data_IF_850223594113
#
_entry.id   IF_850223594113
#
_cell.length_a   1.000
_cell.length_b   1.000
_cell.length_c   1.000
_cell.angle_alpha   90.00
_cell.angle_beta   90.00
_cell.angle_gamma   90.00
#
_symmetry.space_group_name_H-M   'P 1'
#
loop_
_entity.id
_entity.type
_entity.pdbx_description
1 polymer ?
#
# COMPACT_ATOMS: atom_id res chain seq x y z
N UNK A 1 5.43 21.38 -32.76
CA UNK A 1 4.98 20.27 -33.12
C UNK A 1 3.87 20.89 -32.44
N UNK A 2 3.13 19.87 -33.70
CA UNK A 2 1.75 20.21 -33.66
C UNK A 2 1.37 18.89 -32.34
N UNK A 3 0.52 19.23 -31.19
CA UNK A 3 0.23 18.45 -30.47
C UNK A 3 -0.48 17.24 -30.88
N UNK A 4 0.17 15.95 -31.19
CA UNK A 4 -0.57 15.15 -31.81
C UNK A 4 -1.85 14.46 -30.95
N UNK A 5 -3.19 14.34 -30.82
CA UNK A 5 -4.09 14.51 -29.98
C UNK A 5 -4.66 12.78 -30.30
N UNK A 6 -4.45 12.44 -30.91
CA UNK A 6 -4.85 10.92 -30.79
C UNK A 6 -3.88 9.95 -30.99
N UNK A 7 -3.80 9.12 -30.12
CA UNK A 7 -3.19 8.05 -30.02
C UNK A 7 -3.63 6.40 -30.13
N UNK A 8 -2.77 5.82 -30.69
CA UNK A 8 -3.04 4.51 -30.93
C UNK A 8 -2.68 3.71 -29.11
N UNK A 9 -3.45 2.98 -28.63
CA UNK A 9 -3.72 2.10 -27.59
C UNK A 9 -3.79 0.89 -27.75
N UNK A 10 -3.36 0.11 -26.50
CA UNK A 10 -4.00 -1.11 -26.24
C UNK A 10 -5.18 -1.55 -25.63
N UNK A 11 -5.66 -2.29 -26.37
CA UNK A 11 -7.57 -2.78 -25.43
C UNK A 11 -7.12 -3.94 -24.93
N UNK A 12 -7.50 -4.39 -24.32
CA UNK A 12 -7.74 -5.67 -23.69
C UNK A 12 -9.48 -6.76 -23.71
N UNK A 13 -9.56 -7.26 -24.34
CA UNK A 13 -10.89 -7.92 -24.48
C UNK A 13 -10.86 -9.39 -23.82
N UNK A 14 -11.94 -9.87 -22.47
CA UNK A 14 -11.42 -10.58 -22.03
C UNK A 14 -12.56 -11.95 -22.45
N UNK A 15 -12.31 -12.61 -22.81
CA UNK A 15 -13.33 -14.11 -22.91
C UNK A 15 -13.14 -14.98 -22.39
N UNK A 16 -13.90 -15.38 -21.28
CA UNK A 16 -13.98 -16.45 -20.52
C UNK A 16 -12.24 -16.40 -19.76
N UNK A 17 -11.32 -16.99 -19.82
CA UNK A 17 -10.16 -17.25 -19.02
C UNK A 17 -8.84 -16.53 -20.63
N UNK A 18 -9.11 -16.40 -21.29
CA UNK A 18 -8.62 -16.03 -22.89
C UNK A 18 -8.84 -14.20 -23.00
N UNK A 19 -7.84 -13.72 -22.51
CA UNK A 19 -7.40 -12.20 -22.94
C UNK A 19 -6.72 -12.02 -24.40
N UNK A 20 -7.60 -11.30 -25.09
CA UNK A 20 -6.97 -10.94 -26.25
C UNK A 20 -6.68 -9.44 -26.30
N UNK A 21 -5.59 -8.98 -27.18
CA UNK A 21 -4.87 -7.78 -27.70
C UNK A 21 -5.90 -7.34 -28.48
N UNK A 22 -6.09 -5.79 -28.49
CA UNK A 22 -6.55 -5.13 -29.92
C UNK A 22 -6.32 -3.33 -29.84
N UNK A 23 -6.24 -3.08 -31.03
CA UNK A 23 -5.45 -1.26 -30.93
C UNK A 23 -6.88 -1.11 -30.88
N UNK A 24 -7.22 0.57 -30.34
CA UNK A 24 -8.42 1.33 -29.90
C UNK A 24 -7.03 2.70 -30.44
N UNK A 25 -8.11 4.04 -30.87
CA UNK A 25 -7.37 5.28 -30.66
C UNK A 25 -8.28 5.92 -29.75
N UNK A 26 -7.65 6.58 -28.85
CA UNK A 26 -7.91 7.66 -27.56
C UNK A 26 -7.44 9.22 -27.97
N UNK A 27 -8.06 10.34 -27.79
CA UNK A 27 -7.69 11.20 -27.59
C UNK A 27 -7.14 11.67 -26.27
N UNK A 28 -6.10 12.14 -26.23
CA UNK A 28 -5.47 12.31 -24.79
C UNK A 28 -3.93 13.26 -25.49
N UNK A 29 -3.02 12.69 -24.19
CA UNK A 29 -1.64 12.96 -24.09
C UNK A 29 -1.12 12.19 -23.21
N UNK A 30 0.66 12.09 -23.67
CA UNK A 30 1.52 10.84 -22.71
C UNK A 30 0.91 11.28 -21.44
N UNK A 31 1.36 10.63 -20.47
CA UNK A 31 1.29 11.15 -18.66
C UNK A 31 2.11 12.46 -18.55
N UNK A 32 3.68 11.82 -19.11
CA UNK A 32 4.37 13.09 -19.19
C UNK A 32 4.45 13.94 -19.28
N UNK A 33 3.90 14.49 -20.30
CA UNK A 33 2.99 16.13 -20.86
C UNK A 33 2.04 16.76 -19.92
N UNK A 34 0.92 15.77 -19.88
CA UNK A 34 0.04 15.60 -19.15
C UNK A 34 0.71 16.46 -17.52
N UNK A 35 1.40 15.54 -16.28
CA UNK A 35 1.71 16.33 -15.33
C UNK A 35 2.29 17.57 -15.63
N UNK A 36 2.98 17.76 -16.63
CA UNK A 36 3.84 19.18 -16.62
C UNK A 36 3.05 20.24 -16.47
N UNK A 37 1.98 20.37 -17.24
CA UNK A 37 0.32 21.20 -16.92
C UNK A 37 -0.61 21.28 -15.61
N UNK A 38 -0.53 20.18 -15.00
CA UNK A 38 -1.35 19.59 -13.67
C UNK A 38 -0.69 19.10 -12.63
N UNK A 39 -0.44 20.26 -11.64
CA UNK A 39 0.53 20.28 -10.71
C UNK A 39 -0.08 19.61 -9.39
N UNK A 40 -1.71 19.09 -9.06
CA UNK A 40 -2.04 18.69 -8.45
C UNK A 40 -3.44 17.25 -9.23
N UNK A 41 -3.02 16.21 -8.20
CA UNK A 41 -3.98 15.38 -8.53
C UNK A 41 -4.79 14.47 -7.36
N UNK A 42 -6.31 14.28 -7.27
CA UNK A 42 -6.39 13.71 -6.17
C UNK A 42 -5.72 11.96 -5.90
N UNK A 43 -6.08 11.82 -4.18
CA UNK A 43 -5.24 10.64 -4.00
C UNK A 43 -6.14 9.64 -5.28
N UNK A 44 -7.42 9.74 -5.30
CA UNK A 44 -8.56 8.56 -5.66
C UNK A 44 -8.09 8.50 -6.95
N UNK A 45 -7.45 9.54 -7.86
CA UNK A 45 -7.30 9.40 -9.31
C UNK A 45 -5.59 8.49 -9.39
N UNK A 46 -5.12 9.11 -8.46
CA UNK A 46 -3.59 8.29 -8.01
C UNK A 46 -3.68 7.10 -8.22
N UNK A 47 -4.52 6.06 -7.24
CA UNK A 47 -4.79 5.06 -7.10
C UNK A 47 -5.77 4.18 -7.92
N UNK A 48 -6.48 5.23 -8.59
CA UNK A 48 -6.91 4.36 -10.09
C UNK A 48 -5.91 4.27 -11.18
N UNK A 49 -5.17 5.55 -11.44
CA UNK A 49 -4.22 5.32 -12.68
C UNK A 49 -3.37 3.82 -12.14
N UNK A 50 -2.45 4.21 -10.93
CA UNK A 50 -2.12 2.93 -10.61
C UNK A 50 -2.48 1.46 -11.40
N UNK A 51 -3.79 1.26 -10.51
CA UNK A 51 -4.46 0.26 -10.89
C UNK A 51 -4.98 0.11 -12.04
N UNK A 52 -4.96 0.75 -12.91
CA UNK A 52 -5.51 0.60 -14.56
C UNK A 52 -4.29 0.31 -15.31
N UNK A 53 -3.31 0.65 -14.67
CA UNK A 53 -1.94 0.13 -15.57
C UNK A 53 -1.42 -1.11 -14.92
N UNK A 54 -1.70 -1.50 -13.90
CA UNK A 54 -1.53 -2.77 -13.48
C UNK A 54 -2.10 -3.70 -13.95
N UNK A 55 -2.99 -3.56 -14.36
CA UNK A 55 -4.32 -4.51 -14.55
C UNK A 55 -4.14 -4.38 -16.09
N UNK A 56 -3.79 -3.74 -16.91
CA UNK A 56 -3.29 -3.41 -18.58
C UNK A 56 -1.81 -4.42 -18.67
N UNK A 57 -0.97 -4.11 -18.05
CA UNK A 57 0.19 -4.97 -17.86
C UNK A 57 0.13 -6.56 -17.49
N UNK A 58 -0.81 -7.00 -16.49
CA UNK A 58 -1.11 -8.07 -15.99
C UNK A 58 -2.07 -8.87 -17.32
N UNK A 59 -2.82 -7.78 -18.35
CA UNK A 59 -3.14 -8.40 -19.51
C UNK A 59 -2.81 -8.36 -20.21
N UNK A 60 -1.82 -7.25 -20.69
CA UNK A 60 -0.54 -7.68 -21.66
C UNK A 60 0.34 -8.82 -21.35
N UNK A 61 0.98 -9.61 -20.36
CA UNK A 61 1.42 -10.91 -20.15
C UNK A 61 1.01 -11.76 -20.03
N UNK A 62 -0.36 -11.68 -20.04
CA UNK A 62 -1.28 -13.28 -20.23
C UNK A 62 -1.92 -13.81 -21.88
N UNK A 63 -1.32 -12.46 -22.45
CA UNK A 63 -1.44 -12.12 -24.63
C UNK A 63 -0.40 -13.24 -24.91
N UNK A 64 -0.56 -14.24 -25.68
CA UNK A 64 0.58 -15.39 -25.76
C UNK A 64 1.40 -14.38 -26.86
N UNK A 65 2.83 -14.78 -26.47
CA UNK A 65 3.88 -14.21 -26.70
C UNK A 65 4.80 -12.83 -26.29
N UNK A 66 4.10 -12.45 -24.82
CA UNK A 66 4.27 -10.89 -25.09
C UNK A 66 4.78 -11.36 -23.64
N UNK A 67 6.39 -11.50 -23.42
CA UNK A 67 6.86 -11.66 -21.57
C UNK A 67 6.95 -10.78 -21.11
N UNK A 68 7.17 -9.23 -21.98
CA UNK A 68 6.97 -7.99 -21.44
C UNK A 68 6.86 -6.45 -22.23
N UNK A 69 6.22 -5.92 -21.44
CA UNK A 69 5.88 -4.70 -22.52
C UNK A 69 6.62 -3.74 -22.80
N UNK A 70 7.84 -4.12 -21.79
CA UNK A 70 9.11 -3.49 -22.06
C UNK A 70 9.77 -1.50 -21.64
N UNK A 71 8.22 -1.23 -21.89
CA UNK A 71 8.82 0.41 -22.03
C UNK A 71 7.67 1.10 -21.24
N UNK A 72 7.76 0.58 -19.71
CA UNK A 72 6.56 1.00 -18.93
C UNK A 72 7.50 2.34 -17.93
N UNK A 73 6.57 3.53 -18.41
CA UNK A 73 7.45 4.78 -18.05
C UNK A 73 6.15 5.65 -18.36
N UNK A 74 6.12 7.36 -18.01
CA UNK A 74 5.16 8.20 -18.32
C UNK A 74 5.35 8.71 -20.12
N UNK A 75 6.06 8.31 -21.19
CA UNK A 75 5.96 8.14 -22.11
C UNK A 75 4.92 7.66 -22.99
N UNK A 76 4.78 6.01 -22.44
CA UNK A 76 4.15 5.13 -23.01
C UNK A 76 2.96 4.87 -22.46
N UNK A 77 2.24 5.82 -21.52
CA UNK A 77 1.57 5.78 -21.01
C UNK A 77 0.11 6.95 -21.43
N UNK A 78 -0.93 6.79 -21.65
CA UNK A 78 -1.85 8.15 -22.36
C UNK A 78 -3.05 7.98 -21.35
N UNK A 79 -2.97 9.60 -20.61
CA UNK A 79 -4.12 10.00 -20.29
C UNK A 79 -5.60 10.25 -21.49
N UNK A 80 -6.56 10.03 -21.94
CA UNK A 80 -7.38 10.08 -22.24
C UNK A 80 -8.15 11.57 -21.51
N UNK A 81 -9.16 11.84 -22.63
CA UNK A 81 -9.66 13.19 -21.85
C UNK A 81 -11.08 12.53 -20.88
N UNK A 82 -11.19 10.78 -21.11
CA UNK A 82 -12.08 10.56 -19.89
C UNK A 82 -11.23 10.30 -18.49
N UNK A 83 -10.17 10.79 -18.62
CA UNK A 83 -9.25 10.69 -17.71
C UNK A 83 -8.77 9.55 -16.74
N UNK A 84 -8.80 8.74 -17.85
CA UNK A 84 -8.34 7.25 -18.15
C UNK A 84 -6.95 7.23 -18.04
N UNK A 85 -6.71 6.26 -17.94
CA UNK A 85 -5.10 5.40 -18.38
C UNK A 85 -4.71 4.72 -19.76
N UNK A 86 -3.94 4.71 -20.52
CA UNK A 86 -4.48 3.54 -21.55
C UNK A 86 -2.72 3.59 -22.40
N UNK A 87 -2.11 2.14 -22.18
CA UNK A 87 -0.55 1.90 -22.40
C UNK A 87 -0.78 2.58 -24.00
N UNK A 88 0.41 2.63 -24.62
CA UNK A 88 0.32 2.94 -25.83
C UNK A 88 0.21 1.82 -26.65
N UNK A 89 0.32 1.34 -28.07
CA UNK A 89 0.28 0.57 -28.58
C UNK A 89 1.54 0.69 -29.53
N UNK A 90 2.83 -0.03 -28.91
CA UNK A 90 4.05 -0.03 -29.36
C UNK A 90 4.27 -0.49 -30.89
N UNK A 91 3.52 -1.61 -31.32
CA UNK A 91 3.47 -2.29 -32.35
C UNK A 91 2.99 -1.50 -33.60
N UNK A 92 2.35 -0.37 -33.36
CA UNK A 92 1.68 0.33 -34.27
C UNK A 92 2.85 1.24 -35.37
N UNK A 93 2.72 1.62 -36.18
CA UNK A 93 3.67 2.24 -37.01
C UNK A 93 3.57 4.26 -36.51
N UNK A 94 2.20 4.58 -36.37
CA UNK A 94 2.37 5.58 -35.50
C UNK A 94 2.30 6.08 -33.98
N UNK A 95 3.48 4.88 -34.18
CA UNK A 95 3.95 5.42 -32.25
C UNK A 95 5.66 5.55 -32.73
N UNK A 96 5.86 5.17 -33.40
CA UNK A 96 6.98 4.49 -33.89
C UNK A 96 8.58 5.68 -33.34
N UNK A 97 8.55 6.81 -33.40
CA UNK A 97 8.54 8.43 -33.21
C UNK A 97 8.77 8.35 -31.31
N UNK A 98 7.67 8.12 -30.98
CA UNK A 98 7.36 7.69 -29.15
C UNK A 98 8.30 6.47 -28.88
N UNK A 99 8.37 5.58 -29.79
CA UNK A 99 9.34 4.44 -29.38
C UNK A 99 10.67 4.55 -29.38
N UNK A 100 11.18 5.42 -30.55
CA UNK A 100 12.50 5.94 -30.67
C UNK A 100 12.99 7.64 -29.40
N UNK A 101 11.95 7.75 -29.11
CA UNK A 101 11.98 8.74 -28.19
C UNK A 101 12.27 7.77 -26.72
N UNK A 102 11.36 6.89 -26.20
CA UNK A 102 11.71 6.23 -25.30
C UNK A 102 13.39 5.29 -25.12
N UNK A 103 13.82 4.91 -26.53
CA UNK A 103 14.95 4.38 -26.24
C UNK A 103 16.05 4.96 -26.43
N UNK A 104 16.33 6.59 -26.02
CA UNK A 104 16.77 7.55 -25.75
C UNK A 104 17.35 7.05 -24.75
N UNK A 105 18.81 7.69 -24.80
CA UNK A 105 19.66 7.17 -23.08
C UNK A 105 19.33 7.57 -22.14
N UNK A 106 19.04 9.04 -22.39
CA UNK A 106 18.37 9.79 -21.00
C UNK A 106 16.78 9.10 -20.45
N UNK A 107 15.92 8.57 -20.98
CA UNK A 107 14.82 7.97 -21.06
C UNK A 107 15.25 6.56 -20.17
N UNK A 108 15.94 6.09 -21.16
CA UNK A 108 16.72 4.49 -20.52
C UNK A 108 17.25 4.61 -19.22
N UNK A 109 17.70 5.20 -19.08
CA UNK A 109 18.50 5.39 -17.76
C UNK A 109 17.88 5.86 -16.47
N UNK A 110 16.88 6.53 -16.75
CA UNK A 110 15.72 6.99 -15.55
C UNK A 110 14.35 5.77 -14.80
N UNK A 111 14.56 4.61 -16.20
CA UNK A 111 13.26 3.97 -16.21
C UNK A 111 13.32 2.63 -16.28
N UNK A 112 14.65 2.52 -16.66
CA UNK A 112 15.64 0.88 -16.97
C UNK A 112 15.98 0.28 -16.06
N UNK A 113 16.21 -0.84 -15.79
CA UNK A 113 16.72 -1.29 -14.37
C UNK A 113 18.17 -1.18 -15.12
N UNK A 114 18.92 -1.13 -13.70
CA UNK A 114 20.82 -0.76 -14.80
C UNK A 114 21.19 -2.23 -15.03
N UNK A 115 20.39 -3.29 -14.75
CA UNK A 115 21.05 -4.59 -15.82
C UNK A 115 20.35 -4.77 -17.04
N UNK A 116 19.39 -3.83 -17.50
CA UNK A 116 18.33 -3.80 -18.71
C UNK A 116 18.91 -2.36 -19.63
N UNK A 117 19.50 -1.58 -19.62
CA UNK A 117 19.41 -0.37 -20.35
C UNK A 117 19.48 -0.11 -21.86
N UNK A 118 20.47 -1.58 -22.28
CA UNK A 118 20.00 -1.77 -23.47
C UNK A 118 18.73 -2.67 -24.40
N UNK A 119 17.61 -2.99 -23.21
CA UNK A 119 16.95 -4.10 -23.91
C UNK A 119 16.80 -5.34 -23.88
N UNK A 120 18.00 -5.89 -23.22
CA UNK A 120 18.45 -7.09 -23.79
C UNK A 120 17.88 -8.39 -23.11
N UNK A 121 16.94 -7.72 -21.97
CA UNK A 121 16.57 -8.52 -20.64
C UNK A 121 14.51 -8.50 -21.45
N UNK A 122 13.91 -9.35 -21.41
CA UNK A 122 12.56 -9.65 -21.45
C UNK A 122 12.09 -10.00 -20.92
N UNK A 123 11.61 -9.38 -20.02
CA UNK A 123 10.94 -10.28 -18.47
C UNK A 123 10.01 -9.63 -17.61
N UNK A 124 9.09 -9.71 -17.00
CA UNK A 124 7.74 -9.11 -16.62
C UNK A 124 8.74 -8.38 -15.68
N UNK A 125 9.76 -8.75 -14.89
CA UNK A 125 10.22 -8.04 -13.69
C UNK A 125 10.70 -6.78 -14.33
N UNK A 126 11.13 -6.51 -15.28
CA UNK A 126 11.05 -5.61 -16.32
C UNK A 126 10.44 -4.73 -16.11
N UNK A 127 9.03 -4.44 -15.93
CA UNK A 127 8.03 -4.02 -16.25
C UNK A 127 7.32 -3.65 -15.22
N UNK A 128 7.97 -4.45 -14.14
CA UNK A 128 7.72 -4.06 -12.30
C UNK A 128 8.37 -2.92 -11.99
N UNK A 129 9.95 -3.04 -12.92
CA UNK A 129 10.65 -2.01 -12.34
C UNK A 129 10.52 -0.36 -12.82
N UNK A 130 10.23 -0.58 -13.85
CA UNK A 130 9.32 0.60 -14.74
C UNK A 130 8.37 1.20 -14.22
N UNK A 131 7.69 0.49 -13.67
CA UNK A 131 6.45 0.59 -12.99
C UNK A 131 6.47 1.72 -11.73
N UNK A 132 7.90 1.02 -10.79
CA UNK A 132 8.35 1.44 -9.93
C UNK A 132 8.83 3.10 -10.05
N UNK A 133 9.69 2.96 -11.34
CA UNK A 133 10.34 4.33 -11.56
C UNK A 133 8.95 5.48 -11.85
N UNK A 134 8.16 4.67 -12.78
CA UNK A 134 6.81 5.90 -12.91
C UNK A 134 6.23 6.04 -12.06
N UNK A 135 5.40 5.28 -10.60
CA UNK A 135 5.37 5.88 -9.44
C UNK A 135 6.08 7.01 -8.98
N UNK A 136 7.73 7.03 -8.86
CA UNK A 136 8.24 7.81 -8.32
C UNK A 136 8.14 9.13 -9.38
N UNK A 137 8.41 9.26 -10.06
CA UNK A 137 8.32 10.51 -11.68
C UNK A 137 7.06 11.10 -11.03
N UNK A 138 5.65 10.16 -10.71
CA UNK A 138 4.26 10.92 -10.85
C UNK A 138 4.98 11.38 -9.33
N UNK A 139 4.98 10.86 -8.08
CA UNK A 139 4.84 11.59 -7.04
C UNK A 139 5.89 12.50 -6.98
N UNK A 140 6.53 12.66 -7.49
CA UNK A 140 7.73 14.18 -7.41
C UNK A 140 7.11 15.28 -8.65
N UNK A 141 6.37 15.01 -9.77
CA UNK A 141 6.24 15.97 -10.48
C UNK A 141 4.57 16.61 -10.04
N UNK A 142 3.86 16.13 -8.93
CA UNK A 142 2.35 16.45 -8.67
C UNK A 142 2.26 16.49 -6.98
N UNK A 143 1.41 16.86 -6.20
CA UNK A 143 0.69 17.15 -5.11
C UNK A 143 -0.01 16.58 -5.20
N UNK A 144 -0.56 15.63 -4.05
CA UNK A 144 -1.67 14.66 -3.85
C UNK A 144 -2.86 15.42 -2.90
N UNK A 145 -3.98 15.49 -3.52
CA UNK A 145 -5.32 16.22 -2.77
C UNK A 145 -5.94 15.21 -2.22
N UNK A 146 -6.03 14.83 -1.43
CA UNK A 146 -5.53 15.20 0.05
C UNK A 146 -4.11 14.68 -0.25
N UNK A 147 -3.11 15.31 0.67
CA UNK A 147 -1.81 14.75 0.42
C UNK A 147 -1.92 13.32 1.28
N UNK A 148 -1.17 12.63 0.69
CA UNK A 148 -1.18 11.07 1.43
C UNK A 148 -0.93 10.74 3.29
N UNK A 149 -1.26 10.43 3.74
CA UNK A 149 -0.74 10.24 5.34
C UNK A 149 0.64 10.18 5.34
N UNK A 150 1.02 9.78 7.00
CA UNK A 150 2.17 9.31 7.19
C UNK A 150 2.10 7.90 6.61
N UNK A 151 1.13 6.97 6.99
CA UNK A 151 1.33 5.07 6.38
C UNK A 151 0.46 4.94 5.17
N UNK A 152 -0.29 5.84 4.28
CA UNK A 152 0.00 5.79 3.15
C UNK A 152 1.13 5.96 1.95
N UNK A 153 2.00 6.95 2.58
CA UNK A 153 3.74 7.02 2.43
C UNK A 153 4.24 6.13 2.28
N UNK A 154 4.31 5.67 3.44
CA UNK A 154 5.08 4.23 4.38
C UNK A 154 4.94 3.55 3.10
N UNK A 155 3.44 2.80 3.13
CA UNK A 155 2.98 1.59 2.17
C UNK A 155 3.09 2.03 0.98
N UNK A 156 3.37 3.11 -0.08
CA UNK A 156 3.51 3.52 -1.68
C UNK A 156 5.08 3.45 -1.50
N UNK A 157 5.85 3.61 -0.57
CA UNK A 157 7.17 3.92 -0.77
C UNK A 157 7.91 2.25 -0.58
N UNK A 158 7.53 1.54 0.55
CA UNK A 158 7.61 -0.18 0.50
C UNK A 158 7.61 -0.43 -0.99
N UNK A 159 6.31 -0.23 -1.22
CA UNK A 159 6.30 -0.85 -3.19
C UNK A 159 6.83 -0.65 -3.69
N UNK A 160 7.23 0.76 -3.97
CA UNK A 160 8.61 1.33 -4.87
C UNK A 160 9.38 0.67 -4.55
N UNK A 161 10.25 0.64 -3.44
CA UNK A 161 11.56 0.09 -2.62
C UNK A 161 11.33 -1.63 -3.90
N UNK A 162 10.28 -2.15 -3.61
CA UNK A 162 9.95 -3.57 -3.73
C UNK A 162 10.23 -3.76 -5.24
N UNK A 163 9.79 -2.47 -5.92
CA UNK A 163 9.22 -3.10 -7.12
C UNK A 163 10.89 -2.41 -7.78
N UNK A 164 11.53 -1.76 -7.25
CA UNK A 164 13.06 -1.65 -7.76
C UNK A 164 14.17 -2.00 -7.19
N UNK A 165 13.77 -3.13 -6.05
CA UNK A 165 15.11 -3.98 -5.67
C UNK A 165 15.39 -4.94 -6.55
N UNK A 166 17.29 -4.96 -6.51
CA UNK A 166 18.11 -5.30 -7.16
C UNK A 166 18.41 -7.10 -7.08
N UNK A 167 18.48 -7.71 -5.81
CA UNK A 167 18.61 -8.47 -5.77
C UNK A 167 17.86 -9.58 -4.37
N UNK A 168 16.94 -8.99 -3.97
CA UNK A 168 16.03 -9.16 -2.66
C UNK A 168 15.27 -10.22 -2.90
N UNK A 169 15.22 -11.26 -2.26
CA UNK A 169 13.92 -12.51 -2.30
C UNK A 169 12.51 -11.84 -1.78
N UNK A 170 12.25 -10.29 -1.19
CA UNK A 170 11.12 -9.44 -1.11
C UNK A 170 11.03 -8.94 -2.55
N UNK A 171 11.46 -9.13 -3.61
CA UNK A 171 11.08 -8.41 -5.12
C UNK A 171 9.92 -9.19 -5.33
N UNK A 172 9.05 -8.03 -5.96
CA UNK A 172 8.07 -9.05 -6.78
C UNK A 172 8.36 -9.58 -8.31
N UNK A 173 7.54 -10.55 -8.38
CA UNK A 173 7.88 -11.15 -9.34
C UNK A 173 7.04 -11.73 -10.37
N UNK A 174 5.91 -11.25 -9.89
CA UNK A 174 4.72 -11.03 -10.68
C UNK A 174 3.85 -9.69 -10.55
N UNK A 175 3.49 -8.97 -11.81
CA UNK A 175 2.65 -7.96 -11.59
C UNK A 175 1.07 -8.78 -11.13
N UNK A 176 0.60 -9.71 -10.25
CA UNK A 176 -0.36 -10.23 -9.95
C UNK A 176 -0.22 -9.86 -8.24
N UNK A 177 1.50 -9.93 -8.15
CA UNK A 177 1.75 -9.61 -6.86
C UNK A 177 1.14 -8.23 -6.11
N UNK A 178 1.29 -7.34 -7.09
CA UNK A 178 1.00 -5.83 -6.74
C UNK A 178 -0.46 -5.54 -7.10
N UNK A 179 -0.95 -6.55 -7.87
CA UNK A 179 -2.64 -6.55 -7.42
C UNK A 179 -3.51 -6.79 -6.25
N UNK A 180 -4.11 -5.54 -5.85
CA UNK A 180 -4.75 -5.11 -4.20
C UNK A 180 -3.97 -4.82 -3.63
N UNK A 181 -2.75 -4.00 -3.87
CA UNK A 181 -1.79 -3.07 -3.10
C UNK A 181 -2.39 -1.62 -3.38
N UNK A 182 -2.81 -1.19 -4.41
CA UNK A 182 -3.28 -0.15 -4.62
C UNK A 182 -4.63 -0.23 -4.67
N UNK A 183 -5.74 -0.85 -3.92
CA UNK A 183 -7.12 -0.76 -3.25
C UNK A 183 -7.21 0.18 -2.36
N UNK A 184 -7.56 0.95 -2.94
CA UNK A 184 -8.34 2.49 -1.84
C UNK A 184 -9.32 1.15 -0.82
N UNK A 185 -8.44 1.59 0.14
CA UNK A 185 -9.24 0.27 1.26
C UNK A 185 -10.54 0.72 1.33
N UNK A 186 -11.28 -0.50 0.34
CA UNK A 186 -12.96 -0.30 -0.15
C UNK A 186 -13.26 0.47 1.38
N UNK A 187 -14.18 1.48 1.33
CA UNK A 187 -14.64 2.12 2.53
C UNK A 187 -16.18 0.78 2.71
N UNK A 188 -15.32 -0.29 3.85
CA UNK A 188 -15.76 -1.38 3.48
C UNK A 188 -16.90 -1.76 3.58
N UNK A 189 -17.78 -1.92 2.41
CA UNK A 189 -19.34 -1.59 2.71
C UNK A 189 -20.28 -2.76 3.44
N UNK A 190 -19.29 -3.57 3.50
CA UNK A 190 -20.08 -4.73 4.82
C UNK A 190 -20.29 -3.76 5.97
N UNK A 191 -20.15 -2.58 6.69
CA UNK A 191 -20.35 -1.65 7.64
C UNK A 191 -21.28 -1.02 7.37
N UNK A 192 -21.59 -0.49 6.42
CA UNK A 192 -22.64 0.76 6.12
C UNK A 192 -23.81 -0.44 5.80
N UNK A 193 -23.78 -1.74 5.25
CA UNK A 193 -24.79 -2.55 5.03
C UNK A 193 -25.47 -3.10 6.21
N UNK A 194 -24.64 -3.52 7.32
CA UNK A 194 -24.76 -4.21 8.56
C UNK A 194 -25.09 -2.60 9.31
N UNK A 195 -24.74 -1.97 9.57
CA UNK A 195 -25.32 0.03 10.08
C UNK A 195 -26.54 0.06 9.55
N UNK A 196 -26.70 0.10 8.36
CA UNK A 196 -28.47 -0.05 7.73
C UNK A 196 -29.47 -1.15 7.78
N UNK A 197 -29.42 -2.47 8.14
CA UNK A 197 -29.57 -3.05 8.89
C UNK A 197 -30.28 -2.65 10.05
N UNK A 198 -28.91 -2.18 11.41
CA UNK A 198 -29.40 -1.75 12.60
C UNK A 198 -29.83 -0.87 13.04
N UNK A 199 -29.71 -0.10 11.91
CA UNK A 199 -30.99 0.96 12.01
C UNK A 199 -32.14 0.63 11.61
N UNK A 200 -32.38 -0.21 10.64
CA UNK A 200 -34.06 -0.51 10.31
C UNK A 200 -34.06 -1.20 11.73
N UNK A 201 -33.70 -2.16 12.41
CA UNK A 201 -33.98 -2.81 13.49
C UNK A 201 -34.50 -1.75 14.77
N UNK A 202 -33.68 -0.97 14.64
CA UNK A 202 -33.85 0.26 15.87
C UNK A 202 -35.28 1.06 15.51
N UNK A 203 -35.53 1.12 14.23
CA UNK A 203 -37.00 1.94 13.69
C UNK A 203 -37.64 1.01 14.13
N UNK A 204 -38.06 -0.17 13.64
CA UNK A 204 -39.13 -1.28 14.02
C UNK A 204 -39.29 -1.37 15.42
N UNK A 205 -38.26 -1.31 16.55
CA UNK A 205 -38.25 -1.63 17.71
C UNK A 205 -39.33 -0.22 18.20
N UNK A 206 -38.66 0.99 17.75
CA UNK A 206 -39.26 2.04 18.18
C UNK A 206 -40.79 2.02 17.53
N UNK A 207 -41.02 1.35 16.92
CA UNK A 207 -42.64 1.18 16.04
C UNK A 207 -43.55 0.44 16.52
N UNK A 208 -42.90 -1.15 16.99
CA UNK A 208 -43.15 -1.83 17.66
C UNK A 208 -43.60 -1.02 19.59
N UNK A 209 -42.84 -0.15 20.19
CA UNK A 209 -42.91 0.48 21.66
C UNK A 209 -44.02 1.84 21.37
N UNK A 210 -44.37 2.07 20.19
CA UNK A 210 -45.52 3.40 19.94
C UNK A 210 -46.48 2.70 19.73
N UNK A 211 -47.16 1.13 19.22
CA UNK A 211 -47.78 0.47 19.00
C UNK A 211 -49.21 0.42 20.52
N UNK A 212 -48.53 0.35 21.69
CA UNK A 212 -49.11 0.22 22.68
C UNK A 212 -49.96 1.78 23.21
N UNK A 213 -50.18 2.66 22.59
CA UNK A 213 -50.49 4.06 23.27
C UNK A 213 -52.20 4.35 22.13
N UNK A 214 -52.61 3.26 21.24
CA UNK A 214 -54.07 3.57 20.74
C UNK A 214 -54.71 3.10 20.61
N UNK A 215 -54.72 1.60 21.48
CA UNK A 215 -55.83 1.26 22.26
C UNK A 215 -56.98 1.83 23.16
N UNK A 216 -56.57 2.75 24.21
CA UNK A 216 -57.15 3.45 25.06
C UNK A 216 -58.31 4.52 25.06
N UNK A 217 -58.33 5.04 23.90
CA UNK A 217 -59.43 6.22 23.90
C UNK A 217 -60.57 5.71 22.85
N UNK A 218 -61.35 4.89 22.86
CA UNK A 218 -62.30 4.86 22.15
C UNK A 218 -62.97 3.58 22.66
N UNK A 219 -63.61 3.53 24.14
CA UNK A 219 -64.86 2.83 23.88
C UNK A 219 -64.89 3.04 25.56
N UNK A 220 -65.92 3.94 26.00
CA UNK A 220 -67.06 3.93 27.44
C UNK A 220 -67.94 2.37 27.18
N UNK A 221 -68.26 2.36 28.45
CA UNK A 221 -69.52 1.02 28.78
C UNK A 221 -69.90 -0.05 27.68
N UNK A 222 -69.26 -1.27 28.42
CA UNK A 222 -70.17 -2.40 29.19
C UNK A 222 -69.58 -3.45 29.21
N UNK A 223 -70.18 -4.40 30.60
CA UNK A 223 -69.60 -5.49 31.03
C UNK A 223 -70.66 -6.68 30.26
N UNK A 224 -69.27 -7.78 29.70
CA UNK A 224 -69.56 -9.30 29.88
C UNK A 224 -68.57 -9.97 28.19
N UNK A 225 -67.45 -10.52 28.72
CA UNK A 225 -67.13 -11.57 28.41
C UNK A 225 -65.67 -12.03 29.21
N UNK A 226 -66.16 -13.00 30.08
CA UNK A 226 -64.71 -13.73 30.96
C UNK A 226 -63.94 -14.60 29.81
N UNK A 227 -63.17 -14.65 28.72
CA UNK A 227 -62.95 -15.27 27.57
C UNK A 227 -61.97 -14.94 26.96
N UNK A 228 -62.14 -13.33 27.13
CA UNK A 228 -61.39 -12.38 25.51
C UNK A 228 -60.34 -12.06 26.70
N UNK A 229 -60.26 -12.19 27.89
CA UNK A 229 -59.14 -11.49 28.82
C UNK A 229 -57.99 -12.54 28.97
N UNK A 230 -58.14 -13.65 29.03
CA UNK A 230 -57.35 -14.67 28.87
C UNK A 230 -56.67 -14.89 27.87
N UNK A 231 -57.01 -14.58 26.24
CA UNK A 231 -56.55 -14.66 25.15
C UNK A 231 -56.08 -13.29 24.68
N UNK A 232 -55.81 -12.45 25.29
CA UNK A 232 -55.62 -11.19 25.39
C UNK A 232 -53.74 -11.28 25.90
N UNK A 233 -54.27 -11.56 27.43
CA UNK A 233 -53.32 -11.88 28.14
C UNK A 233 -52.33 -12.85 27.56
N UNK A 234 -52.30 -13.70 26.79
CA UNK A 234 -51.45 -14.35 26.03
C UNK A 234 -51.11 -14.73 25.20
N UNK A 235 -51.58 -13.29 24.32
CA UNK A 235 -51.53 -12.64 23.56
C UNK A 235 -49.86 -11.80 23.70
N UNK A 236 -50.35 -10.96 24.36
CA UNK A 236 -49.42 -10.11 25.27
C UNK A 236 -48.15 -10.54 25.58
N UNK A 237 -48.31 -11.76 26.58
CA UNK A 237 -46.85 -12.54 26.81
C UNK A 237 -46.33 -13.09 25.96
N UNK A 238 -46.94 -13.44 24.68
CA UNK A 238 -46.49 -13.98 23.45
C UNK A 238 -45.72 -12.94 22.37
N UNK A 239 -46.20 -11.56 22.74
CA UNK A 239 -45.59 -11.02 22.25
C UNK A 239 -44.66 -10.03 22.73
N UNK A 240 -44.30 -9.73 24.61
CA UNK A 240 -43.53 -9.57 24.97
C UNK A 240 -42.07 -10.82 25.18
N UNK A 241 -42.59 -11.77 25.08
CA UNK A 241 -41.57 -12.75 24.84
C UNK A 241 -40.81 -12.84 23.14
N UNK A 242 -41.80 -12.59 22.47
CA UNK A 242 -41.06 -12.30 21.06
C UNK A 242 -39.94 -10.90 20.98
N UNK A 243 -40.78 -9.77 21.31
CA UNK A 243 -39.64 -9.10 21.47
C UNK A 243 -38.71 -9.33 22.86
N UNK A 244 -38.71 -9.72 23.66
CA UNK A 244 -37.49 -10.07 24.21
C UNK A 244 -36.33 -10.82 23.58
N UNK A 245 -36.93 -11.97 22.90
CA UNK A 245 -35.82 -12.87 21.74
C UNK A 245 -35.78 -12.05 20.40
N UNK A 246 -36.48 -10.50 20.36
CA UNK A 246 -36.10 -9.85 18.91
C UNK A 246 -34.59 -8.97 20.06
N UNK A 247 -35.03 -8.19 21.53
CA UNK A 247 -33.78 -7.53 21.78
C UNK A 247 -32.40 -8.65 22.26
N UNK A 248 -32.80 -9.57 22.72
CA UNK A 248 -31.23 -10.68 22.69
C UNK A 248 -30.75 -10.70 21.43
N UNK A 249 -31.66 -11.18 20.22
CA UNK A 249 -30.76 -11.42 18.92
C UNK A 249 -30.08 -9.59 18.54
N UNK A 250 -30.52 -8.69 19.02
CA UNK A 250 -30.09 -7.39 18.67
C UNK A 250 -28.85 -7.47 19.41
N UNK A 251 -28.87 -7.71 20.76
CA UNK A 251 -27.56 -7.98 21.84
C UNK A 251 -26.23 -8.72 21.09
N UNK A 252 -26.70 -9.89 20.77
CA UNK A 252 -25.58 -10.69 20.02
C UNK A 252 -25.44 -10.42 18.98
N UNK A 253 -26.06 -9.80 17.87
CA UNK A 253 -25.75 -9.38 16.14
C UNK A 253 -24.64 -7.97 16.95
N UNK A 254 -24.84 -7.38 18.29
CA UNK A 254 -24.21 -6.55 18.26
C UNK A 254 -22.90 -6.42 18.49
N UNK A 255 -22.71 -7.80 19.07
CA UNK A 255 -21.15 -8.18 20.30
C UNK A 255 -20.68 -8.87 19.13
N UNK A 256 -21.26 -9.28 18.18
CA UNK A 256 -20.57 -9.80 16.67
C UNK A 256 -20.00 -8.93 15.85
N UNK A 257 -20.91 -7.96 15.76
CA UNK A 257 -19.97 -6.82 14.66
C UNK A 257 -18.83 -6.10 15.65
N UNK A 258 -19.00 -6.07 17.04
CA UNK A 258 -18.16 -5.53 17.86
C UNK A 258 -16.75 -6.10 17.28
N UNK A 259 -16.91 -7.04 17.91
CA UNK A 259 -15.43 -8.44 17.42
C UNK A 259 -15.42 -8.39 16.32
N UNK A 260 -16.11 -8.34 15.00
CA UNK A 260 -15.65 -8.23 13.98
C UNK A 260 -15.09 -7.28 13.53
N UNK A 261 -14.98 -6.06 13.91
CA UNK A 261 -14.48 -4.43 13.48
C UNK A 261 -13.68 -4.53 14.60
N UNK A 262 -13.45 -5.28 15.70
CA UNK A 262 -11.76 -5.03 16.60
C UNK A 262 -11.09 -6.17 15.83
N UNK A 263 -11.21 -7.33 15.38
CA UNK A 263 -10.20 -8.02 15.29
C UNK A 263 -9.82 -7.62 13.58
N UNK A 264 -10.99 -7.02 12.34
CA UNK A 264 -10.14 -6.11 11.64
C UNK A 264 -9.25 -4.98 11.68
N UNK A 265 -9.33 -4.03 12.90
CA UNK A 265 -8.68 -3.10 13.17
C UNK A 265 -7.39 -3.51 13.65
N UNK A 266 -7.61 -5.05 14.45
CA UNK A 266 -5.95 -5.35 15.02
C UNK A 266 -5.39 -5.93 13.84
N UNK A 267 -6.16 -6.77 12.91
CA UNK A 267 -5.63 -7.02 11.78
C UNK A 267 -4.78 -5.94 10.51
N UNK A 268 -5.50 -4.74 10.39
CA UNK A 268 -5.01 -3.55 9.61
C UNK A 268 -3.54 -2.90 10.45
N UNK A 269 -3.46 -2.79 12.30
CA UNK A 269 -2.88 -2.64 13.26
C UNK A 269 -1.67 -3.19 12.90
N UNK A 270 -1.55 -4.36 12.94
CA UNK A 270 -0.48 -5.75 12.49
C UNK A 270 0.16 -5.51 11.27
N UNK A 271 -0.71 -5.37 9.86
CA UNK A 271 -0.09 -5.19 8.85
C UNK A 271 0.18 -3.54 9.03
N UNK A 272 -0.07 -2.98 9.27
CA UNK A 272 0.92 -0.95 9.73
C UNK A 272 2.08 -1.42 10.30
N UNK A 273 2.05 -2.09 11.54
CA UNK A 273 3.14 -2.16 11.93
C UNK A 273 4.60 -2.95 11.60
N UNK A 274 3.92 -4.23 10.87
CA UNK A 274 4.82 -4.72 9.92
C UNK A 274 5.41 -4.02 8.49
N UNK A 275 4.47 -3.19 8.01
CA UNK A 275 5.33 -2.26 6.82
C UNK A 275 6.08 -1.24 7.57
N UNK A 276 5.68 -0.83 8.75
CA UNK A 276 6.75 0.29 9.43
C UNK A 276 8.41 -0.88 9.31
N UNK A 277 8.45 -1.27 9.83
CA UNK A 277 9.60 -2.40 10.04
C UNK A 277 10.18 -2.55 8.62
N UNK A 278 9.66 -3.29 7.76
CA UNK A 278 10.35 -3.41 6.48
C UNK A 278 11.19 -2.37 5.90
N UNK A 279 10.35 -0.92 5.90
CA UNK A 279 10.49 0.12 5.79
C UNK A 279 11.68 0.72 6.19
N UNK A 280 11.91 1.02 7.27
CA UNK A 280 12.79 0.77 8.45
C UNK A 280 13.94 0.11 8.53
N UNK A 281 13.84 -1.03 8.07
CA UNK A 281 14.82 -1.83 7.62
C UNK A 281 15.82 -1.90 6.29
N UNK A 282 14.83 -1.29 5.20
CA UNK A 282 15.77 -1.03 3.87
C UNK A 282 16.14 0.37 4.29
N UNK A 283 15.70 1.66 5.06
CA UNK A 283 16.41 2.36 5.25
C UNK A 283 18.09 2.17 6.10
N UNK A 284 17.58 1.45 6.79
CA UNK A 284 18.65 1.11 7.72
C UNK A 284 19.77 0.47 6.58
N UNK A 285 19.22 -0.40 6.27
CA UNK A 285 20.15 -1.63 5.22
C UNK A 285 20.86 -0.97 4.35
N UNK A 286 19.86 -0.39 3.40
CA UNK A 286 20.01 -0.51 1.61
C UNK A 286 20.10 0.94 1.59
N UNK A 287 19.76 2.14 2.38
CA UNK A 287 19.80 3.67 2.29
C UNK A 287 21.00 4.16 2.65
N UNK A 288 21.32 3.34 4.11
CA UNK A 288 22.07 3.96 4.90
C UNK A 288 21.71 5.10 6.21
N UNK A 289 20.58 5.55 5.73
CA UNK A 289 19.73 6.60 6.08
C UNK A 289 19.20 6.00 7.53
N UNK A 290 20.05 6.43 8.71
CA UNK A 290 19.25 6.00 9.55
C UNK A 290 18.51 6.81 10.90
N UNK A 291 18.51 8.25 9.97
CA UNK A 291 17.66 9.21 11.06
C UNK A 291 16.41 8.71 9.65
N UNK A 292 15.63 8.78 8.49
CA UNK A 292 14.62 8.04 8.37
C UNK A 292 14.09 6.64 8.83
N UNK A 293 15.47 6.21 9.10
CA UNK A 293 15.19 4.77 9.51
C UNK A 293 14.35 5.08 11.28
N UNK A 294 15.05 6.10 11.71
CA UNK A 294 14.75 5.85 13.50
C UNK A 294 13.26 6.38 13.30
N UNK A 295 12.46 7.49 13.00
CA UNK A 295 11.28 8.35 12.63
C UNK A 295 10.40 7.22 11.90
N UNK A 296 10.83 5.82 11.01
CA UNK A 296 9.67 5.04 10.41
C UNK A 296 9.56 3.97 11.78
N UNK A 297 10.30 4.13 12.89
CA UNK A 297 10.01 3.22 13.97
C UNK A 297 9.77 4.16 15.32
N UNK A 298 10.36 5.94 15.20
CA UNK A 298 9.14 5.88 16.53
C UNK A 298 7.42 6.29 15.90
N UNK A 299 6.93 6.26 14.71
CA UNK A 299 6.03 6.43 14.31
C UNK A 299 4.98 5.46 14.68
N UNK A 300 5.73 4.01 15.33
CA UNK A 300 4.39 3.01 15.46
C UNK A 300 3.94 3.09 16.66
N UNK A 301 2.84 2.77 17.15
CA UNK A 301 1.65 3.36 17.96
C UNK A 301 1.90 2.42 19.31
N UNK A 302 2.47 1.23 19.24
CA UNK A 302 3.03 0.36 20.46
C UNK A 302 4.71 -0.01 19.36
N UNK A 303 5.71 0.43 20.01
CA UNK A 303 6.67 0.36 19.75
C UNK A 303 7.25 -0.92 20.41
N UNK A 304 7.66 -2.76 20.66
CA UNK A 304 7.96 -3.51 20.91
C UNK A 304 9.75 -3.29 21.44
N UNK A 305 10.30 -3.81 22.15
CA UNK A 305 11.92 -3.96 22.36
C UNK A 305 12.75 -3.39 21.31
N UNK A 306 12.63 -4.21 20.12
CA UNK A 306 12.78 -4.04 18.87
C UNK A 306 13.15 -2.95 18.50
N UNK A 307 11.99 -2.34 18.51
CA UNK A 307 11.86 -0.86 17.57
C UNK A 307 12.46 -0.11 18.14
N UNK A 308 12.71 -0.34 19.54
CA UNK A 308 13.58 0.98 20.34
C UNK A 308 14.82 0.79 20.87
N UNK A 309 15.60 -0.57 20.32
CA UNK A 309 16.60 -0.91 20.27
C UNK A 309 17.20 -0.45 19.09
N UNK A 310 16.53 -0.85 18.07
CA UNK A 310 16.68 -0.12 16.39
C UNK A 310 16.60 1.60 16.95
N UNK A 311 15.85 2.04 17.13
CA UNK A 311 16.21 3.82 17.16
C UNK A 311 17.46 3.54 17.91
N UNK A 312 17.52 3.37 18.80
CA UNK A 312 18.97 3.43 19.41
C UNK A 312 20.15 3.41 18.87
N UNK A 313 19.96 2.10 18.19
CA UNK A 313 21.24 1.67 17.27
C UNK A 313 21.14 2.81 16.06
N UNK A 314 20.01 3.66 15.19
CA UNK A 314 20.47 4.47 14.65
C UNK A 314 20.56 5.51 14.96
N UNK A 315 20.28 5.98 16.09
CA UNK A 315 20.90 7.24 16.69
C UNK A 315 22.64 7.34 17.01
N UNK A 316 23.33 5.88 17.42
CA UNK A 316 24.74 5.94 17.78
C UNK A 316 25.28 5.73 16.35
N UNK A 317 24.51 5.22 14.92
CA UNK A 317 24.57 4.78 13.63
C UNK A 317 24.72 6.24 12.58
N UNK A 318 23.45 7.22 12.91
CA UNK A 318 23.63 8.68 12.40
C UNK A 318 24.63 9.80 13.15
N UNK A 319 26.29 9.09 12.08
CA UNK A 319 26.81 10.70 12.33
C UNK A 319 25.86 12.07 11.96
N UNK A 320 26.07 12.96 12.64
CA UNK A 320 25.21 14.54 11.80
C UNK A 320 26.16 14.36 10.42
N UNK A 321 25.46 14.34 9.46
CA UNK A 321 25.74 15.04 8.34
C UNK A 321 26.59 16.05 7.64
N UNK A 322 27.95 16.50 8.26
CA UNK A 322 28.92 16.80 8.08
C UNK A 322 29.66 16.46 6.47
N UNK A 323 29.74 17.29 5.81
CA UNK A 323 30.04 17.35 4.60
C UNK A 323 32.02 17.45 4.39
N UNK A 324 32.62 16.90 5.50
CA UNK A 324 33.54 16.89 5.93
C UNK A 324 34.23 16.23 5.86
N UNK A 325 35.40 15.30 5.08
CA UNK A 325 36.15 14.39 4.17
C UNK A 325 37.11 14.07 5.55
N UNK A 326 36.99 14.21 6.84
CA UNK A 326 37.18 14.23 8.12
C UNK A 326 36.21 13.17 8.82
N UNK A 327 35.53 11.98 8.67
CA UNK A 327 34.96 11.56 9.66
C UNK A 327 35.91 11.05 10.66
N UNK A 328 35.88 11.94 12.05
CA UNK A 328 36.34 11.25 12.94
C UNK A 328 36.18 9.62 14.03
N UNK A 329 37.19 9.04 14.21
CA UNK A 329 36.80 7.53 14.50
C UNK A 329 36.56 7.53 15.46
N UNK A 330 35.33 6.53 15.47
CA UNK A 330 34.55 6.27 16.48
C UNK A 330 35.79 5.86 17.59
N UNK A 331 35.08 6.58 19.27
CA UNK A 331 35.85 6.21 20.02
C UNK A 331 35.64 4.85 20.48
N UNK A 332 36.79 4.09 21.51
CA UNK A 332 36.42 3.24 21.63
C UNK A 332 35.44 2.85 22.47
N UNK A 333 35.45 3.78 23.64
CA UNK A 333 34.00 3.68 24.38
C UNK A 333 32.92 4.01 23.39
N UNK A 334 32.00 4.53 22.58
CA UNK A 334 31.34 4.56 21.55
C UNK A 334 31.63 3.31 20.75
N UNK A 335 32.71 2.52 20.35
CA UNK A 335 32.74 0.95 19.64
C UNK A 335 31.84 0.54 20.70
N UNK A 336 32.61 0.31 21.91
CA UNK A 336 32.01 -0.99 23.01
C UNK A 336 30.59 -0.78 23.32
N UNK A 337 30.24 0.69 23.43
CA UNK A 337 28.22 1.32 23.92
C UNK A 337 27.77 0.33 22.38
N UNK A 338 27.97 0.72 20.82
CA UNK A 338 27.27 -0.28 19.87
C UNK A 338 27.28 -1.58 20.27
N UNK A 339 28.55 -2.09 20.28
CA UNK A 339 29.10 -4.00 20.48
C UNK A 339 27.65 -4.35 21.95
N UNK A 340 27.85 -3.55 22.90
CA UNK A 340 26.72 -3.88 23.95
C UNK A 340 25.51 -4.00 23.53
N UNK A 341 25.00 -3.22 22.86
CA UNK A 341 23.72 -2.70 22.40
C UNK A 341 23.11 -3.84 21.20
N UNK A 342 24.46 -4.56 20.48
CA UNK A 342 24.05 -5.60 19.21
C UNK A 342 23.66 -6.85 20.05
N UNK A 343 25.13 -6.89 21.31
CA UNK A 343 25.22 -8.36 21.92
C UNK A 343 23.52 -8.57 23.07
N UNK A 344 23.09 -7.32 23.80
CA UNK A 344 22.21 -6.94 24.10
C UNK A 344 20.87 -7.81 23.21
N UNK A 345 20.81 -6.97 21.58
CA UNK A 345 19.54 -7.14 21.33
C UNK A 345 20.10 -8.93 20.58
N UNK A 346 20.99 -9.61 20.40
CA UNK A 346 21.19 -11.01 19.75
C UNK A 346 20.73 -11.21 21.25
N UNK A 347 20.43 -11.48 22.33
CA UNK A 347 20.52 -12.21 23.55
C UNK A 347 18.70 -11.78 24.47
N UNK A 348 18.23 -10.84 23.29
CA UNK A 348 16.56 -10.64 23.82
C UNK A 348 15.99 -10.80 22.08
N UNK A 349 16.41 -11.93 21.74
CA UNK A 349 15.73 -11.95 20.25
C UNK A 349 14.14 -12.42 20.66
N UNK A 350 12.91 -12.26 20.88
CA UNK A 350 11.68 -12.18 21.14
C UNK A 350 11.37 -13.46 20.16
N UNK A 351 12.05 -13.83 19.04
CA UNK A 351 11.58 -14.81 18.14
C UNK A 351 12.75 -15.15 16.98
N UNK A 352 13.06 -16.42 17.84
CA UNK A 352 14.34 -16.98 17.30
C UNK A 352 14.28 -17.13 15.63
N UNK A 353 13.31 -17.04 14.78
CA UNK A 353 12.89 -17.58 13.88
C UNK A 353 13.04 -15.95 12.82
N UNK A 354 12.80 -14.90 13.47
CA UNK A 354 12.87 -13.56 12.61
C UNK A 354 13.92 -13.05 12.10
N UNK A 355 14.21 -13.36 11.16
CA UNK A 355 15.66 -12.85 10.17
C UNK A 355 15.67 -11.67 10.82
N UNK A 356 15.09 -10.99 10.69
CA UNK A 356 15.05 -9.27 10.69
C UNK A 356 16.33 -9.12 11.88
N UNK A 357 16.04 -9.56 12.92
CA UNK A 357 17.39 -9.33 14.23
C UNK A 357 19.07 -9.14 13.45
N UNK A 358 18.57 -11.04 12.88
CA UNK A 358 19.91 -11.36 12.73
C UNK A 358 20.71 -10.62 11.50
N UNK A 359 19.97 -9.88 10.58
CA UNK A 359 20.36 -9.40 9.51
C UNK A 359 20.72 -7.83 9.96
N UNK A 360 19.88 -7.33 10.94
CA UNK A 360 20.65 -6.29 11.61
C UNK A 360 21.49 -6.31 12.21
N UNK A 361 21.50 -6.97 13.28
CA UNK A 361 22.90 -7.35 13.85
C UNK A 361 23.87 -7.50 13.10
N UNK A 362 24.36 -8.30 12.05
CA UNK A 362 25.38 -8.99 11.23
C UNK A 362 25.72 -7.40 10.35
N UNK A 363 24.62 -6.69 9.82
CA UNK A 363 24.45 -5.70 8.84
C UNK A 363 25.41 -4.67 9.75
N UNK A 364 25.07 -4.25 11.24
CA UNK A 364 25.68 -3.15 11.63
C UNK A 364 27.26 -3.77 12.06
N UNK A 365 27.53 -4.91 12.66
CA UNK A 365 28.60 -5.37 12.41
C UNK A 365 29.40 -5.55 11.70
N UNK A 366 29.08 -5.34 10.38
CA UNK A 366 29.55 -5.17 9.03
C UNK A 366 30.16 -3.92 8.61
N UNK A 367 29.23 -2.92 9.04
CA UNK A 367 29.86 -1.62 9.20
C UNK A 367 30.70 -0.77 10.20
N UNK A 368 31.03 -1.58 11.23
CA UNK A 368 31.97 -1.62 12.05
C UNK A 368 33.01 -2.04 11.92
N UNK A 369 33.46 -2.91 11.12
CA UNK A 369 34.46 -3.50 10.78
C UNK A 369 35.04 -3.35 9.30
N UNK A 370 33.91 -2.81 8.72
CA UNK A 370 34.61 -1.68 7.05
C UNK A 370 35.41 0.04 7.61
N UNK A 371 34.91 0.30 8.92
CA UNK A 371 35.35 1.41 9.53
C UNK A 371 36.97 1.16 9.89
N UNK A 372 37.46 -0.23 10.55
CA UNK A 372 38.93 -0.69 10.69
C UNK A 372 39.70 -0.72 9.67
N UNK A 373 38.86 -1.51 8.26
CA UNK A 373 39.03 -2.31 7.13
C UNK A 373 40.29 -0.74 6.42
N UNK A 374 39.54 0.51 6.46
CA UNK A 374 39.83 1.57 5.55
C UNK A 374 41.12 2.05 6.43
N UNK A 375 41.37 1.43 7.87
CA UNK A 375 42.53 2.11 8.41
C UNK A 375 44.06 1.33 8.00
N UNK A 376 44.12 -0.32 7.51
CA UNK A 376 45.25 -0.42 7.26
C UNK A 376 45.36 0.18 5.29
N UNK A 377 44.72 0.22 4.82
CA UNK A 377 45.25 0.78 3.34
C UNK A 377 45.39 1.92 3.58
N UNK A 378 45.27 2.72 3.92
CA UNK A 378 45.66 4.36 4.88
C UNK A 378 47.12 4.61 5.19
N UNK A 379 47.62 3.45 6.02
CA UNK A 379 48.66 3.30 6.94
C UNK A 379 49.60 2.81 6.54
N UNK A 380 49.56 1.71 5.34
CA UNK A 380 50.14 1.45 4.32
C UNK A 380 50.76 2.23 3.30
N UNK A 381 50.61 3.85 3.11
CA UNK A 381 51.19 4.11 2.07
C UNK A 381 51.57 5.50 2.59
N UNK A 382 52.01 5.45 4.00
CA UNK A 382 53.37 5.85 4.48
C UNK A 382 54.36 4.87 5.73
N UNK A 383 54.99 4.66 5.24
CA UNK A 383 56.05 4.07 5.25
C UNK A 383 57.33 3.99 4.40
#
# INVERSE_FOLDING_TARGET
MEEKRNYEILKFVMHGDKCYMSTDIVKGKPLIVWLKYHAHITKEQFYEWARQIIADLDHFHRCRGNPCYQYVNPYSVIVGEDRKVYLLDLASKEQEDMMHLMQRRYVRENFLSPENQYYQKSEEKEDIYGFGKMLQYVLSSVELEPELKFLESVRIQKIITRCLDKQGKKRYQKLSDLSGQFSLSEKRNGSKKIMYVMIALAVIGLLVLSGNRIVSCISGQSRRQGGQDMKLADTERKEDMKAQAYQEQFQELKEQWEAERKELQDKSSKREQELLYDLAFVYFSQMKDYEVCSRYLEEMKEPDAFAKDMVRLCGMMSRADGEDDNTEKRTEDEEESVEMLLERMRQEIPDEEDERYAECIEFAKEQLQKEDVVEEQTSGEES
#
